data_IF_211784382577
#
_entry.id   IF_211784382577
#
_cell.length_a   1.000
_cell.length_b   1.000
_cell.length_c   1.000
_cell.angle_alpha   90.00
_cell.angle_beta   90.00
_cell.angle_gamma   90.00
#
_symmetry.space_group_name_H-M   'P 1'
#
loop_
_entity.id
_entity.type
_entity.pdbx_description
1 polymer ?
#
# COMPACT_ATOMS: atom_id res chain seq x y z
N UNK A 1 24.84 5.85 4.46
CA UNK A 1 25.47 6.60 3.23
C UNK A 1 24.95 6.38 1.43
N UNK A 2 24.26 5.29 1.99
CA UNK A 2 24.06 4.35 0.65
C UNK A 2 23.45 5.05 -0.45
N UNK A 3 21.87 5.56 -0.37
CA UNK A 3 21.36 6.64 -1.01
C UNK A 3 21.89 7.95 -1.53
N UNK A 4 23.34 8.71 -0.99
CA UNK A 4 23.72 9.50 -1.42
C UNK A 4 24.70 9.28 -2.14
N UNK A 5 25.32 8.09 -2.00
CA UNK A 5 26.51 7.54 -2.88
C UNK A 5 25.86 6.75 -3.95
N UNK A 6 24.35 6.48 -4.01
CA UNK A 6 23.71 5.61 -5.22
C UNK A 6 23.68 7.40 -6.36
N UNK A 7 23.49 8.45 -5.66
CA UNK A 7 22.67 9.46 -6.51
C UNK A 7 24.31 9.63 -7.15
N UNK A 8 25.20 9.98 -6.73
CA UNK A 8 25.97 10.14 -6.93
C UNK A 8 26.89 9.42 -8.44
N UNK A 9 26.69 7.81 -7.87
CA UNK A 9 27.33 7.17 -8.90
C UNK A 9 26.06 6.99 -10.30
N UNK A 10 25.31 7.28 -10.14
CA UNK A 10 24.32 7.16 -11.08
C UNK A 10 24.72 8.54 -12.35
N UNK A 11 25.17 9.44 -11.60
CA UNK A 11 26.06 10.58 -12.71
C UNK A 11 26.92 10.32 -14.44
N UNK A 12 26.93 8.53 -13.97
CA UNK A 12 27.73 8.08 -15.11
C UNK A 12 26.86 7.37 -16.07
N UNK A 13 26.81 8.01 -17.33
CA UNK A 13 26.22 7.70 -18.28
C UNK A 13 25.86 6.53 -18.44
N UNK A 14 26.60 5.48 -18.01
CA UNK A 14 26.13 3.83 -18.36
C UNK A 14 24.98 3.05 -17.31
N UNK A 15 25.19 4.23 -16.16
CA UNK A 15 23.91 3.76 -15.00
C UNK A 15 22.25 4.01 -15.73
N UNK A 16 21.30 3.42 -16.24
CA UNK A 16 20.10 3.51 -16.77
C UNK A 16 19.20 3.92 -15.67
N UNK A 17 19.28 3.49 -14.48
CA UNK A 17 18.61 3.82 -13.29
C UNK A 17 19.38 3.71 -12.25
N UNK A 18 18.24 4.30 -11.11
CA UNK A 18 19.05 4.52 -9.56
C UNK A 18 18.17 4.26 -8.95
N UNK A 19 18.60 3.35 -7.65
CA UNK A 19 17.72 3.45 -6.45
C UNK A 19 18.21 4.42 -5.25
N UNK A 20 17.94 5.67 -4.95
CA UNK A 20 18.44 6.09 -3.96
C UNK A 20 17.37 5.89 -2.21
N UNK A 21 17.99 4.82 -1.89
CA UNK A 21 17.43 4.36 -0.73
C UNK A 21 17.79 5.45 0.73
N UNK A 22 17.02 6.15 1.31
CA UNK A 22 17.37 6.52 2.60
C UNK A 22 18.21 7.76 2.41
N UNK A 23 18.33 8.32 0.98
CA UNK A 23 19.25 9.56 0.58
C UNK A 23 19.52 10.28 1.45
N UNK A 24 20.53 11.49 1.80
CA UNK A 24 20.55 12.73 1.92
C UNK A 24 20.73 13.99 1.07
N UNK A 25 20.40 14.59 1.11
CA UNK A 25 20.63 16.00 0.03
C UNK A 25 21.49 16.38 0.66
N UNK A 26 21.82 17.07 1.94
CA UNK A 26 23.45 17.65 2.46
C UNK A 26 23.58 17.61 4.18
N UNK A 27 24.64 16.12 4.29
CA UNK A 27 24.77 15.71 5.41
C UNK A 27 24.72 16.94 6.81
N UNK A 28 25.46 18.03 6.33
CA UNK A 28 26.42 18.96 7.22
C UNK A 28 24.99 19.16 7.68
N UNK A 29 23.83 19.68 6.36
CA UNK A 29 22.51 20.06 7.25
C UNK A 29 21.29 19.57 8.15
N UNK A 30 21.75 17.96 7.84
CA UNK A 30 21.09 17.06 8.58
C UNK A 30 21.40 16.96 9.84
N UNK A 31 22.83 17.31 10.15
CA UNK A 31 23.21 16.98 11.32
C UNK A 31 23.26 18.32 12.26
N UNK A 32 23.18 19.65 11.17
CA UNK A 32 22.66 20.50 12.24
C UNK A 32 21.30 20.94 12.52
N UNK A 33 20.32 20.69 12.17
CA UNK A 33 19.10 20.10 12.59
C UNK A 33 18.74 19.95 13.57
N UNK A 34 19.49 18.88 14.38
CA UNK A 34 19.84 18.17 15.65
C UNK A 34 20.73 18.98 17.11
N UNK A 35 20.94 19.97 16.45
CA UNK A 35 21.92 20.49 17.56
C UNK A 35 21.60 22.06 17.79
N UNK A 36 21.82 22.57 19.13
CA UNK A 36 21.24 23.68 19.38
C UNK A 36 21.92 24.82 18.18
N UNK A 37 21.02 25.35 17.41
CA UNK A 37 22.12 26.59 16.62
C UNK A 37 22.94 27.17 17.11
N UNK A 38 22.34 27.77 18.22
CA UNK A 38 24.05 28.76 19.01
C UNK A 38 25.22 28.47 18.92
N UNK A 39 25.37 27.09 19.11
CA UNK A 39 26.32 25.39 19.43
C UNK A 39 26.86 25.73 18.03
N UNK A 40 26.03 25.39 17.36
CA UNK A 40 27.11 25.21 16.07
C UNK A 40 27.26 26.15 15.15
N UNK A 41 26.65 26.86 15.60
CA UNK A 41 27.22 28.16 14.57
C UNK A 41 27.82 29.04 15.48
N UNK A 42 28.23 29.14 16.80
CA UNK A 42 29.23 29.40 17.67
C UNK A 42 30.53 28.73 16.92
N UNK A 43 30.55 27.07 16.79
CA UNK A 43 31.75 26.50 16.82
C UNK A 43 32.30 26.63 15.00
N UNK A 44 31.25 26.65 13.83
CA UNK A 44 31.07 27.49 12.51
C UNK A 44 31.94 28.56 12.14
N UNK A 45 31.53 29.28 13.27
CA UNK A 45 32.00 30.91 13.30
C UNK A 45 33.66 31.20 13.80
N UNK A 46 33.95 30.22 13.95
CA UNK A 46 35.30 30.15 15.15
C UNK A 46 35.67 30.60 16.48
N UNK A 47 34.32 31.07 17.33
CA UNK A 47 34.29 31.31 18.35
C UNK A 47 34.27 30.40 19.38
N UNK A 48 34.09 29.31 19.11
CA UNK A 48 34.41 28.27 19.88
C UNK A 48 35.51 27.24 19.46
N UNK A 49 36.22 27.09 19.91
CA UNK A 49 37.20 26.01 19.46
C UNK A 49 37.32 24.58 19.19
N UNK A 50 37.39 24.17 18.50
CA UNK A 50 37.42 22.13 18.43
C UNK A 50 38.14 21.91 20.08
N UNK A 51 38.69 22.32 20.65
CA UNK A 51 38.84 21.91 22.20
C UNK A 51 37.78 21.57 23.15
N UNK A 52 36.81 22.72 22.79
CA UNK A 52 35.96 23.60 23.65
C UNK A 52 34.72 22.59 23.21
N UNK A 53 34.31 22.45 21.67
CA UNK A 53 33.18 21.27 21.25
C UNK A 53 33.23 20.26 21.26
N UNK A 54 34.55 19.33 21.09
CA UNK A 54 35.01 18.25 21.37
C UNK A 54 34.86 17.29 22.85
N UNK A 55 35.04 18.60 23.67
CA UNK A 55 34.92 18.39 25.46
C UNK A 55 33.77 18.77 25.55
N UNK A 56 32.47 19.49 24.83
CA UNK A 56 31.11 18.93 25.10
C UNK A 56 30.56 17.93 24.87
N UNK A 57 30.78 18.00 23.22
CA UNK A 57 30.58 16.24 22.50
C UNK A 57 30.97 14.80 23.73
N UNK A 58 32.20 15.23 24.23
CA UNK A 58 32.86 14.14 25.05
C UNK A 58 31.60 14.05 26.40
N UNK A 59 31.40 15.07 27.17
CA UNK A 59 30.54 15.29 28.30
C UNK A 59 29.43 14.61 28.18
N UNK A 60 28.63 14.77 27.09
CA UNK A 60 27.21 14.84 26.34
C UNK A 60 27.34 12.93 26.19
N UNK A 61 28.53 12.99 25.28
CA UNK A 61 28.53 11.50 25.32
C UNK A 61 28.33 9.90 26.36
N UNK A 62 28.31 10.86 27.19
CA UNK A 62 28.75 9.63 28.09
C UNK A 62 27.20 9.40 29.05
N UNK A 63 26.47 10.39 28.83
CA UNK A 63 25.06 10.46 29.16
C UNK A 63 24.28 9.84 28.01
N UNK A 64 24.32 9.91 26.94
CA UNK A 64 23.70 9.47 25.50
C UNK A 64 24.44 8.97 24.75
N UNK A 65 23.77 7.69 25.17
CA UNK A 65 23.87 6.35 23.93
C UNK A 65 24.09 6.70 22.93
N UNK A 66 23.12 7.36 22.23
CA UNK A 66 22.67 7.51 20.85
C UNK A 66 23.89 8.90 19.86
N UNK A 67 24.33 9.85 21.17
CA UNK A 67 25.41 10.66 21.15
C UNK A 67 26.15 9.75 20.93
N UNK A 68 26.75 9.07 21.94
CA UNK A 68 28.22 8.83 21.57
C UNK A 68 28.32 7.46 20.51
N UNK A 69 27.31 6.87 20.12
CA UNK A 69 27.17 6.28 18.86
C UNK A 69 27.46 6.80 17.53
N UNK A 70 26.50 8.08 17.22
CA UNK A 70 26.89 8.62 16.22
C UNK A 70 27.70 9.22 16.25
N UNK A 71 28.37 10.03 16.79
CA UNK A 71 29.90 10.57 17.23
C UNK A 71 31.23 9.56 16.84
N UNK A 72 30.91 8.21 17.31
CA UNK A 72 32.14 7.45 17.21
C UNK A 72 31.82 6.73 15.96
N UNK A 73 30.61 6.30 15.96
CA UNK A 73 30.57 5.34 13.94
C UNK A 73 31.22 6.35 13.32
N UNK A 74 30.53 7.57 13.14
CA UNK A 74 31.11 8.26 12.26
C UNK A 74 32.61 8.80 11.86
N UNK A 75 33.39 8.98 13.22
CA UNK A 75 34.60 9.23 13.36
C UNK A 75 35.46 7.63 12.87
N UNK A 76 34.81 6.39 13.06
CA UNK A 76 35.49 4.70 12.69
C UNK A 76 34.96 5.22 10.52
N UNK A 77 33.83 5.88 10.39
CA UNK A 77 33.63 5.57 8.78
C UNK A 77 34.25 6.69 8.26
N UNK A 78 34.57 7.71 9.06
CA UNK A 78 34.91 8.65 8.04
C UNK A 78 36.87 8.62 8.32
N UNK A 79 37.46 7.74 9.32
CA UNK A 79 38.59 7.99 9.73
C UNK A 79 39.20 9.36 10.36
N UNK A 80 38.21 9.51 11.01
CA UNK A 80 38.22 10.90 11.94
C UNK A 80 38.59 10.64 13.29
N UNK A 81 39.57 11.58 13.92
CA UNK A 81 40.00 11.46 15.06
C UNK A 81 38.86 12.07 16.03
N UNK A 82 38.27 13.17 16.07
CA UNK A 82 37.71 14.17 17.12
C UNK A 82 36.19 14.03 16.19
N UNK A 83 35.31 14.17 17.08
CA UNK A 83 33.64 15.04 16.81
C UNK A 83 33.76 16.39 16.02
N UNK A 84 34.90 17.26 16.00
CA UNK A 84 35.07 18.29 15.23
C UNK A 84 35.34 18.26 14.26
N UNK A 85 36.19 17.29 13.85
CA UNK A 85 36.48 16.57 12.44
C UNK A 85 35.84 15.77 11.43
N UNK A 86 35.09 15.24 12.12
CA UNK A 86 33.40 14.41 11.54
C UNK A 86 32.33 15.84 11.01
N UNK A 87 32.31 16.55 11.77
CA UNK A 87 31.46 17.86 11.33
C UNK A 87 32.22 18.45 10.22
N UNK A 88 33.14 18.70 9.97
CA UNK A 88 34.39 19.44 8.74
C UNK A 88 34.13 18.46 7.66
N UNK A 89 34.25 16.51 7.98
CA UNK A 89 33.85 15.64 6.86
C UNK A 89 32.43 15.23 6.57
N UNK A 90 31.18 15.89 7.30
CA UNK A 90 30.52 15.80 6.96
C UNK A 90 29.81 17.02 5.84
N UNK A 91 30.41 18.51 5.96
CA UNK A 91 30.72 19.41 5.15
C UNK A 91 30.92 19.13 3.61
N UNK A 92 31.53 17.90 3.51
CA UNK A 92 31.66 17.48 2.39
C UNK A 92 30.95 16.70 1.37
N UNK A 93 29.39 16.05 1.93
CA UNK A 93 28.94 15.40 1.83
C UNK A 93 27.66 16.19 1.30
N UNK A 94 27.54 16.80 0.14
CA UNK A 94 26.38 17.35 -0.05
C UNK A 94 26.15 17.07 -1.78
N UNK A 95 25.12 17.27 -2.28
CA UNK A 95 24.32 16.94 -3.34
C UNK A 95 24.42 18.73 -4.06
N UNK A 96 24.88 19.90 -3.28
CA UNK A 96 24.96 21.70 -3.79
C UNK A 96 26.38 21.37 -4.49
N UNK A 97 26.45 22.07 -5.53
CA UNK A 97 27.57 23.01 -6.40
C UNK A 97 28.36 24.27 -5.65
N UNK A 98 29.01 24.44 -6.13
CA UNK A 98 29.26 25.48 -5.57
C UNK A 98 29.46 26.99 -6.86
N UNK A 99 28.62 26.24 -7.59
CA UNK A 99 28.14 27.06 -8.63
C UNK A 99 26.51 27.51 -8.52
N UNK A 100 26.25 27.17 -7.60
CA UNK A 100 24.40 26.86 -7.48
C UNK A 100 23.90 26.01 -8.21
N UNK A 101 24.97 25.18 -9.16
CA UNK A 101 24.15 24.28 -9.55
C UNK A 101 23.74 23.15 -9.07
N UNK A 102 22.60 22.28 -9.82
CA UNK A 102 21.77 21.22 -8.89
C UNK A 102 23.15 19.66 -9.13
N UNK A 103 23.72 18.96 -8.61
CA UNK A 103 24.44 17.97 -8.79
C UNK A 103 23.44 16.92 -9.56
N UNK A 104 21.88 16.86 -9.19
CA UNK A 104 21.18 15.49 -9.95
C UNK A 104 20.96 15.98 -11.18
N UNK A 105 21.34 17.00 -11.60
CA UNK A 105 20.95 17.80 -13.50
C UNK A 105 22.11 16.82 -14.26
N UNK A 106 23.46 15.88 -13.54
CA UNK A 106 23.97 15.04 -13.87
C UNK A 106 23.51 13.76 -14.09
N UNK A 107 22.17 13.53 -13.37
CA UNK A 107 21.73 11.91 -13.92
C UNK A 107 20.92 11.92 -15.16
N UNK A 108 20.91 11.23 -15.49
CA UNK A 108 19.99 11.22 -17.15
C UNK A 108 19.31 9.40 -16.92
N UNK A 109 19.62 8.74 -15.91
CA UNK A 109 18.70 7.26 -15.78
C UNK A 109 17.46 7.82 -15.03
N UNK A 110 16.54 7.13 -14.83
CA UNK A 110 15.10 6.81 -14.04
C UNK A 110 15.82 6.80 -12.75
N UNK A 111 15.26 7.19 -12.06
CA UNK A 111 15.48 7.59 -10.40
C UNK A 111 14.25 7.31 -9.30
N UNK A 112 14.19 6.32 -8.23
CA UNK A 112 13.57 6.05 -7.17
C UNK A 112 14.09 6.63 -6.21
N UNK A 113 13.60 7.72 -5.45
CA UNK A 113 13.81 8.32 -4.66
C UNK A 113 13.03 7.70 -3.50
N UNK A 114 13.45 6.85 -2.41
CA UNK A 114 12.82 6.85 -0.93
C UNK A 114 13.43 6.85 0.09
N UNK A 115 12.24 7.36 1.03
CA UNK A 115 12.28 7.96 2.57
C UNK A 115 11.15 7.54 3.85
N UNK A 116 11.64 7.38 4.44
CA UNK A 116 11.22 7.14 5.74
C UNK A 116 10.16 8.09 6.61
N UNK A 117 8.81 7.73 6.39
CA UNK A 117 7.66 9.19 7.09
C UNK A 117 8.23 8.85 8.95
N UNK A 118 8.37 7.84 9.11
CA UNK A 118 8.31 7.82 10.52
C UNK A 118 10.00 7.13 11.62
N UNK A 119 10.81 7.97 10.54
CA UNK A 119 12.23 8.34 10.86
C UNK A 119 12.49 9.06 12.42
N UNK A 120 13.41 8.00 12.47
CA UNK A 120 13.83 8.68 14.08
C UNK A 120 15.06 9.78 13.63
N UNK A 121 15.89 9.51 12.49
CA UNK A 121 16.44 10.75 12.34
C UNK A 121 16.38 11.86 11.55
N UNK A 122 15.74 11.69 10.42
CA UNK A 122 15.77 13.11 9.49
C UNK A 122 14.03 13.32 8.95
N UNK A 123 13.50 14.28 8.94
CA UNK A 123 12.31 14.23 8.30
C UNK A 123 12.44 14.07 6.61
N UNK A 124 11.34 13.31 5.95
CA UNK A 124 11.53 13.18 4.44
C UNK A 124 11.66 14.51 3.15
N UNK A 125 11.04 15.53 4.18
CA UNK A 125 11.05 17.29 3.34
C UNK A 125 12.42 17.81 3.80
N UNK A 126 13.56 17.19 4.59
CA UNK A 126 14.85 17.91 4.24
C UNK A 126 15.76 17.08 3.68
N UNK A 127 15.35 15.73 3.06
CA UNK A 127 16.08 14.63 2.37
C UNK A 127 15.33 14.30 1.03
N UNK A 128 14.34 12.89 1.29
CA UNK A 128 13.75 12.28 -0.34
C UNK A 128 12.88 13.15 -0.50
N UNK A 129 12.14 13.68 -0.11
CA UNK A 129 11.39 15.32 -0.84
C UNK A 129 11.89 16.08 -1.59
N UNK A 130 13.29 16.25 -0.80
CA UNK A 130 13.94 17.63 -1.53
C UNK A 130 15.16 17.34 -2.52
N UNK A 131 15.25 15.77 -2.48
CA UNK A 131 16.58 15.09 -3.75
C UNK A 131 14.95 14.87 -4.60
N UNK A 132 13.88 14.58 -4.57
CA UNK A 132 12.95 14.54 -5.81
C UNK A 132 12.54 15.56 -5.99
N UNK A 133 12.64 16.42 -5.59
CA UNK A 133 11.88 18.37 -6.45
C UNK A 133 13.26 18.43 -6.94
N UNK A 134 14.50 18.02 -6.76
CA UNK A 134 15.29 18.64 -7.81
C UNK A 134 16.12 17.80 -8.13
N UNK A 135 15.38 16.77 -8.95
CA UNK A 135 14.99 15.77 -10.14
C UNK A 135 13.83 17.00 -11.30
N UNK A 136 14.52 18.19 -11.69
CA UNK A 136 13.39 18.68 -12.61
C UNK A 136 13.70 18.59 -13.90
N UNK A 137 14.80 17.79 -14.36
CA UNK A 137 15.14 17.82 -15.58
C UNK A 137 14.70 16.44 -16.02
N UNK A 138 14.30 15.71 -14.93
CA UNK A 138 13.83 14.26 -15.30
C UNK A 138 11.85 14.07 -15.80
N UNK A 139 11.38 13.64 -16.66
CA UNK A 139 10.35 13.78 -16.38
C UNK A 139 9.58 12.63 -15.74
N UNK A 140 8.20 13.04 -15.50
CA UNK A 140 7.20 12.13 -14.30
C UNK A 140 7.52 10.94 -14.39
N UNK A 141 7.57 10.39 -15.71
CA UNK A 141 7.49 8.72 -16.02
C UNK A 141 9.00 7.91 -15.94
N UNK A 142 9.93 9.13 -15.52
CA UNK A 142 11.32 8.61 -15.09
C UNK A 142 11.47 8.92 -13.93
N UNK A 143 10.71 9.76 -12.70
CA UNK A 143 11.08 9.69 -11.60
C UNK A 143 10.12 9.11 -10.55
N UNK A 144 10.41 8.60 -9.79
CA UNK A 144 9.45 8.26 -8.59
C UNK A 144 9.59 8.62 -7.34
N UNK A 145 9.10 8.73 -6.05
CA UNK A 145 8.93 9.41 -4.97
C UNK A 145 8.23 8.40 -4.17
N UNK A 146 9.03 7.46 -3.08
CA UNK A 146 8.31 6.53 -2.23
C UNK A 146 8.60 6.81 -0.54
N UNK A 147 7.45 7.62 -0.06
CA UNK A 147 8.07 7.77 1.19
C UNK A 147 6.29 7.49 2.24
N UNK A 148 6.56 5.83 2.34
CA UNK A 148 5.86 4.97 2.86
C UNK A 148 5.65 5.68 4.84
N UNK A 149 4.51 5.28 5.24
CA UNK A 149 4.12 5.30 6.94
C UNK A 149 3.82 3.75 7.10
N UNK A 150 3.78 3.92 8.71
CA UNK A 150 3.51 2.31 8.82
C UNK A 150 4.99 1.18 9.04
N UNK A 151 5.51 0.55 9.70
CA UNK A 151 6.58 -0.34 9.76
C UNK A 151 6.21 -1.43 8.85
N UNK A 152 5.41 -1.98 8.20
CA UNK A 152 4.53 -3.04 7.54
C UNK A 152 4.20 -2.94 6.10
N UNK A 153 4.77 -0.98 5.71
CA UNK A 153 5.19 -0.34 4.41
C UNK A 153 6.24 0.11 4.27
N UNK A 154 7.33 -0.55 5.24
CA UNK A 154 8.44 0.31 5.31
C UNK A 154 8.76 1.82 5.78
N UNK A 155 7.84 2.61 6.65
CA UNK A 155 7.90 4.06 7.36
C UNK A 155 9.10 3.91 8.01
N UNK A 156 9.77 3.25 8.46
CA UNK A 156 11.34 3.45 9.28
C UNK A 156 12.33 3.53 8.40
N UNK A 157 13.80 3.56 8.54
CA UNK A 157 15.09 3.28 7.73
C UNK A 157 15.09 2.07 7.09
N UNK A 158 15.99 1.90 6.48
CA UNK A 158 16.52 0.29 5.94
C UNK A 158 15.07 -0.84 5.84
N UNK A 159 14.01 -0.07 4.90
CA UNK A 159 13.18 -0.65 4.49
C UNK A 159 13.25 -1.24 3.64
N UNK A 160 14.30 -2.30 3.72
CA UNK A 160 14.88 -3.09 2.21
C UNK A 160 13.54 -4.62 2.14
N UNK A 161 13.53 -5.08 3.17
CA UNK A 161 12.32 -5.80 3.44
C UNK A 161 10.53 -5.44 2.71
N UNK A 162 10.57 -3.88 2.96
CA UNK A 162 9.28 -3.69 2.32
C UNK A 162 9.53 -3.51 0.73
N UNK A 163 10.36 -3.28 0.26
CA UNK A 163 10.19 -3.18 -1.47
C UNK A 163 9.59 -4.33 -2.28
N UNK A 164 9.50 -5.35 -1.48
CA UNK A 164 8.64 -6.23 -2.31
C UNK A 164 7.14 -5.71 -2.30
N UNK A 165 6.60 -5.39 -0.87
CA UNK A 165 5.29 -4.51 -0.64
C UNK A 165 5.08 -3.01 -1.67
N UNK A 166 5.82 -2.85 -2.12
CA UNK A 166 5.94 -1.45 -3.19
C UNK A 166 5.80 -2.04 -4.30
N UNK A 167 6.03 -3.30 -4.84
CA UNK A 167 6.21 -4.32 -5.97
C UNK A 167 4.84 -4.28 -6.12
N UNK A 168 3.84 -4.92 -4.77
CA UNK A 168 2.55 -5.58 -4.98
C UNK A 168 1.28 -3.80 -5.09
N UNK A 169 1.48 -3.08 -5.98
CA UNK A 169 0.84 -1.90 -5.98
C UNK A 169 -0.02 -2.56 -6.96
N UNK A 170 -1.31 -2.59 -6.88
CA UNK A 170 -2.76 -2.47 -8.03
C UNK A 170 -3.44 -0.92 -8.08
N UNK A 171 -3.39 -0.54 -9.06
CA UNK A 171 -3.86 0.33 -9.91
C UNK A 171 -5.24 0.41 -10.48
N UNK A 172 -6.18 1.01 -9.75
CA UNK A 172 -7.78 1.06 -11.53
C UNK A 172 -7.04 2.48 -11.78
N UNK A 173 -7.74 2.23 -13.20
CA UNK A 173 -7.37 3.11 -14.08
C UNK A 173 -8.58 4.25 -13.79
N UNK A 174 -8.20 5.85 -13.57
CA UNK A 174 -9.30 6.56 -13.30
C UNK A 174 -10.36 7.15 -14.14
N UNK A 175 -9.76 6.96 -15.60
CA UNK A 175 -10.61 7.42 -17.19
C UNK A 175 -11.56 5.57 -17.20
N UNK A 176 -11.17 4.95 -16.69
CA UNK A 176 -12.34 3.63 -17.19
C UNK A 176 -13.69 4.01 -17.27
N UNK A 177 -14.12 3.33 -18.06
CA UNK A 177 -15.61 3.55 -18.40
C UNK A 177 -16.30 2.52 -18.94
N UNK A 178 -16.87 1.64 -18.23
CA UNK A 178 -17.66 0.76 -18.49
C UNK A 178 -18.75 0.60 -19.82
N UNK A 179 -18.61 -0.21 -20.71
CA UNK A 179 -19.73 -0.48 -22.10
C UNK A 179 -18.46 0.74 -22.74
N UNK A 180 -17.58 1.48 -22.58
CA UNK A 180 -16.83 2.11 -23.90
C UNK A 180 -15.28 1.41 -23.34
N UNK A 181 -14.26 1.29 -22.36
CA UNK A 181 -13.11 1.42 -22.05
C UNK A 181 -12.97 0.00 -22.81
N UNK A 182 -13.88 -0.88 -21.81
CA UNK A 182 -13.79 -2.51 -22.12
C UNK A 182 -14.28 -3.12 -23.93
N UNK A 183 -14.60 -2.51 -24.14
CA UNK A 183 -15.08 -2.34 -25.30
C UNK A 183 -13.92 -1.85 -26.50
N UNK A 184 -13.02 -1.46 -26.32
CA UNK A 184 -12.08 -0.76 -27.34
C UNK A 184 -11.38 -1.89 -28.15
N UNK A 185 -10.61 -1.50 -29.27
CA UNK A 185 -9.91 -2.68 -30.03
C UNK A 185 -8.61 -3.05 -29.11
N UNK A 186 -7.98 -2.21 -28.37
CA UNK A 186 -6.98 -2.68 -27.19
C UNK A 186 -7.27 -3.50 -26.67
N UNK A 187 -8.47 -3.12 -25.56
CA UNK A 187 -9.08 -3.83 -24.34
C UNK A 187 -9.01 -5.44 -24.84
N UNK A 188 -9.98 -5.30 -26.10
CA UNK A 188 -10.58 -6.35 -26.31
C UNK A 188 -9.31 -7.20 -27.06
N UNK A 189 -7.84 -7.04 -27.08
CA UNK A 189 -7.02 -7.45 -27.71
C UNK A 189 -6.07 -8.28 -26.54
N UNK A 190 -6.77 -8.10 -25.20
CA UNK A 190 -5.78 -8.62 -24.19
C UNK A 190 -7.26 -9.73 -23.80
N UNK A 191 -8.31 -8.70 -23.47
CA UNK A 191 -9.71 -9.32 -23.37
C UNK A 191 -10.59 -9.89 -23.61
N UNK A 192 -10.51 -11.16 -24.73
CA UNK A 192 -11.81 -10.87 -25.96
C UNK A 192 -12.96 -10.77 -25.36
N UNK A 193 -13.28 -11.01 -24.45
CA UNK A 193 -14.75 -11.67 -24.08
C UNK A 193 -15.54 -9.71 -23.53
N UNK A 194 -14.29 -9.03 -23.06
CA UNK A 194 -15.04 -7.71 -23.24
C UNK A 194 -15.88 -7.37 -21.09
N UNK A 195 -15.33 -8.37 -20.27
CA UNK A 195 -16.08 -8.13 -19.43
C UNK A 195 -15.11 -7.48 -18.33
N UNK A 196 -15.16 -7.30 -16.96
CA UNK A 196 -14.66 -6.81 -16.25
C UNK A 196 -15.41 -7.39 -14.54
N UNK A 197 -14.60 -7.43 -13.60
CA UNK A 197 -12.96 -7.17 -13.77
C UNK A 197 -11.84 -7.40 -14.36
N UNK A 198 -10.65 -7.24 -14.99
CA UNK A 198 -9.63 -7.43 -15.49
C UNK A 198 -8.13 -6.98 -15.08
N UNK A 199 -7.29 -8.23 -15.23
CA UNK A 199 -6.32 -7.86 -14.24
C UNK A 199 -5.00 -7.82 -15.54
N UNK A 200 -4.30 -6.88 -15.57
CA UNK A 200 -2.83 -6.75 -16.41
C UNK A 200 -1.77 -6.58 -15.48
N UNK A 201 -0.77 -7.81 -15.21
CA UNK A 201 0.70 -7.18 -14.69
C UNK A 201 1.51 -6.79 -15.22
N UNK A 202 2.66 -5.74 -14.39
CA UNK A 202 3.75 -5.23 -15.22
C UNK A 202 4.45 -5.73 -16.12
N UNK A 203 4.43 -7.18 -16.16
CA UNK A 203 5.28 -8.17 -16.87
C UNK A 203 4.49 -8.86 -17.94
N UNK A 204 3.27 -8.09 -17.87
CA UNK A 204 2.41 -8.45 -19.23
C UNK A 204 1.32 -9.42 -19.04
N UNK A 205 1.42 -10.02 -18.19
CA UNK A 205 0.76 -11.31 -17.45
C UNK A 205 -0.71 -10.50 -17.87
N UNK A 206 -1.62 -11.41 -18.25
CA UNK A 206 -3.48 -11.13 -18.13
C UNK A 206 -4.02 -11.94 -17.33
N UNK A 207 -4.79 -11.70 -16.77
CA UNK A 207 -6.22 -12.82 -15.86
C UNK A 207 -7.26 -12.19 -15.78
N UNK A 208 -8.13 -12.76 -16.37
CA UNK A 208 -9.96 -12.20 -16.35
C UNK A 208 -10.77 -13.62 -15.00
N UNK A 209 -11.98 -13.18 -14.61
CA UNK A 209 -12.67 -13.37 -13.50
C UNK A 209 -12.07 -12.62 -12.43
N UNK A 210 -12.91 -12.67 -11.63
CA UNK A 210 -12.72 -12.19 -10.16
C UNK A 210 -12.02 -12.46 -9.41
N UNK A 211 -12.57 -13.79 -9.55
CA UNK A 211 -11.66 -15.43 -8.18
C UNK A 211 -10.59 -15.37 -8.74
N UNK A 212 -9.92 -15.86 -9.82
CA UNK A 212 -8.57 -15.50 -10.54
C UNK A 212 -7.81 -14.74 -10.20
N UNK A 213 -8.14 -13.41 -10.28
CA UNK A 213 -7.22 -12.50 -10.28
C UNK A 213 -7.30 -12.08 -8.74
N UNK A 214 -8.21 -12.40 -7.24
CA UNK A 214 -8.20 -12.23 -6.42
C UNK A 214 -7.29 -13.29 -5.71
N UNK A 215 -7.24 -14.58 -6.45
CA UNK A 215 -6.42 -15.70 -5.28
C UNK A 215 -5.22 -15.35 -6.04
N UNK A 216 -4.85 -14.75 -7.50
CA UNK A 216 -3.59 -14.22 -7.90
C UNK A 216 -2.80 -13.40 -6.76
N UNK A 217 -3.01 -11.77 -6.99
CA UNK A 217 -3.06 -10.93 -5.80
C UNK A 217 -2.85 -11.56 -4.30
N UNK A 218 -3.82 -12.77 -3.69
CA UNK A 218 -3.76 -13.06 -2.48
C UNK A 218 -2.16 -13.77 -2.58
N UNK A 219 -2.06 -14.92 -3.54
CA UNK A 219 -0.57 -16.01 -3.93
C UNK A 219 0.33 -14.59 -4.08
N UNK A 220 0.83 -14.03 -4.31
CA UNK A 220 1.57 -13.11 -4.92
C UNK A 220 2.15 -12.26 -3.76
N UNK A 221 0.94 -12.10 -2.27
CA UNK A 221 0.77 -10.98 -1.41
C UNK A 221 1.49 -11.62 -0.24
N UNK A 222 2.20 -10.96 0.85
CA UNK A 222 2.72 -11.51 2.23
C UNK A 222 1.49 -12.69 2.99
N UNK A 223 0.12 -12.26 2.86
CA UNK A 223 -0.74 -12.84 3.39
C UNK A 223 -1.50 -14.30 3.12
N UNK A 224 -1.00 -14.55 1.97
CA UNK A 224 -1.27 -15.99 0.85
C UNK A 224 -1.98 -17.03 1.64
N UNK A 225 -0.82 -17.40 2.99
CA UNK A 225 -1.39 -18.61 3.50
C UNK A 225 -2.69 -18.36 4.78
N UNK A 226 -2.97 -17.17 4.68
CA UNK A 226 -4.30 -16.50 5.68
C UNK A 226 -5.42 -16.23 4.74
N UNK A 227 -4.99 -15.38 3.95
CA UNK A 227 -6.28 -15.30 2.63
C UNK A 227 -6.81 -16.90 1.75
N UNK A 228 -5.71 -18.00 1.37
CA UNK A 228 -5.94 -18.96 0.58
C UNK A 228 -6.06 -20.18 1.52
N UNK A 229 -6.19 -20.27 2.92
CA UNK A 229 -5.87 -21.49 3.50
C UNK A 229 -4.31 -21.91 3.86
N UNK A 230 -3.90 -22.71 4.77
CA UNK A 230 -2.50 -23.56 5.21
C UNK A 230 -2.36 -24.49 4.82
N UNK A 231 -3.67 -25.67 4.76
CA UNK A 231 -3.52 -27.10 4.71
C UNK A 231 -4.83 -27.13 3.10
N UNK A 232 -4.56 -28.44 2.74
CA UNK A 232 -6.02 -28.84 1.68
C UNK A 232 -6.92 -28.84 2.07
N UNK A 233 -7.32 -29.26 3.04
CA UNK A 233 -9.28 -29.06 4.01
C UNK A 233 -9.57 -27.08 3.68
N UNK A 234 -8.74 -26.23 4.19
CA UNK A 234 -9.18 -25.07 4.34
C UNK A 234 -8.55 -24.73 2.82
N UNK A 235 -7.64 -24.84 2.03
CA UNK A 235 -7.95 -24.58 0.47
C UNK A 235 -9.38 -25.13 0.01
N UNK A 236 -9.66 -26.12 -0.05
CA UNK A 236 -11.00 -26.67 -0.09
C UNK A 236 -12.35 -26.16 -0.27
N UNK A 237 -12.28 -25.50 1.52
CA UNK A 237 -13.61 -25.45 1.86
C UNK A 237 -13.48 -23.82 1.93
N UNK A 238 -12.38 -22.93 1.73
CA UNK A 238 -12.14 -21.79 1.04
C UNK A 238 -12.69 -21.86 -0.68
N UNK A 239 -12.56 -22.65 -1.49
CA UNK A 239 -12.96 -22.41 -2.46
C UNK A 239 -14.70 -23.06 -2.66
N UNK A 240 -14.66 -23.69 -1.90
CA UNK A 240 -16.27 -24.04 -1.84
C UNK A 240 -17.34 -22.86 -1.98
N UNK A 241 -16.50 -21.99 -0.49
CA UNK A 241 -17.27 -20.99 -0.40
C UNK A 241 -17.49 -19.59 -1.21
N UNK A 242 -16.25 -19.68 -2.04
CA UNK A 242 -16.03 -18.80 -3.27
C UNK A 242 -17.15 -19.07 -4.36
N UNK A 243 -17.35 -20.56 -4.26
CA UNK A 243 -18.35 -21.11 -5.61
C UNK A 243 -19.77 -21.10 -5.28
N UNK A 244 -19.81 -21.00 -3.97
CA UNK A 244 -21.07 -20.55 -3.03
C UNK A 244 -21.53 -19.64 -3.30
N UNK A 245 -20.73 -18.67 -3.20
CA UNK A 245 -20.80 -17.43 -3.43
C UNK A 245 -21.52 -16.82 -4.82
N UNK A 246 -20.76 -17.15 -5.68
CA UNK A 246 -21.32 -16.59 -7.04
C UNK A 246 -22.31 -17.71 -7.70
N UNK A 247 -22.89 -18.44 -7.09
CA UNK A 247 -23.76 -19.12 -7.76
C UNK A 247 -25.00 -18.94 -6.95
N UNK A 248 -25.32 -19.24 -5.39
CA UNK A 248 -26.10 -19.64 -4.44
C UNK A 248 -26.50 -17.99 -4.52
N UNK A 249 -25.47 -16.77 -4.18
CA UNK A 249 -25.99 -15.48 -3.72
C UNK A 249 -25.65 -14.43 -4.60
N UNK A 250 -24.63 -14.31 -5.78
CA UNK A 250 -24.46 -13.20 -6.37
C UNK A 250 -25.20 -13.69 -7.54
N UNK A 251 -25.43 -15.03 -7.86
CA UNK A 251 -26.12 -14.76 -9.59
C UNK A 251 -27.56 -14.37 -9.30
N UNK A 252 -28.39 -15.18 -8.36
CA UNK A 252 -30.05 -14.67 -7.79
C UNK A 252 -29.75 -12.84 -7.19
N UNK A 253 -29.17 -12.48 -6.53
CA UNK A 253 -28.72 -11.15 -6.18
C UNK A 253 -28.91 -9.89 -8.06
N UNK A 254 -28.37 -10.62 -8.22
CA UNK A 254 -28.15 -9.56 -9.76
C UNK A 254 -29.54 -9.84 -10.40
N UNK A 255 -29.83 -11.10 -10.78
CA UNK A 255 -31.40 -11.10 -11.13
C UNK A 255 -32.22 -10.38 -10.52
N UNK A 256 -32.12 -10.20 -9.18
CA UNK A 256 -32.94 -9.25 -8.19
C UNK A 256 -32.46 -7.71 -8.48
N UNK A 257 -31.49 -7.56 -8.38
CA UNK A 257 -31.04 -5.80 -8.71
C UNK A 257 -31.23 -5.45 -10.04
N UNK A 258 -30.79 -5.69 -11.18
CA UNK A 258 -30.67 -5.46 -12.51
C UNK A 258 -31.84 -4.53 -12.97
N UNK A 259 -33.54 -4.94 -12.99
CA UNK A 259 -34.25 -4.05 -13.15
C UNK A 259 -34.63 -3.22 -11.90
N UNK A 260 -34.25 -3.35 -10.87
CA UNK A 260 -34.56 -2.34 -9.55
C UNK A 260 -33.84 -0.92 -9.90
N UNK A 261 -32.34 -1.02 -10.94
CA UNK A 261 -31.50 0.27 -11.05
C UNK A 261 -31.92 0.10 -12.99
N UNK A 262 -33.12 -0.21 -13.15
CA UNK A 262 -33.46 0.07 -14.54
C UNK A 262 -32.41 -0.78 -15.73
N UNK A 263 -31.82 -1.45 -15.42
CA UNK A 263 -31.00 -2.05 -16.44
C UNK A 263 -31.34 -3.01 -17.31
N UNK A 264 -32.48 -4.06 -17.03
CA UNK A 264 -33.41 -4.41 -17.53
C UNK A 264 -35.32 -4.27 -17.27
N UNK A 265 -36.14 -4.92 -18.42
CA UNK A 265 -37.05 -4.72 -17.52
C UNK A 265 -37.86 -5.90 -16.49
N UNK A 266 -38.68 -5.30 -15.84
CA UNK A 266 -39.17 -6.28 -14.22
C UNK A 266 -40.15 -7.74 -15.36
N UNK A 267 -39.90 -8.60 -14.66
CA UNK A 267 -40.30 -10.17 -14.85
C UNK A 267 -40.46 -10.96 -13.38
N UNK A 268 -41.74 -10.97 -13.35
CA UNK A 268 -42.03 -11.59 -11.94
C UNK A 268 -41.81 -13.29 -11.64
N UNK A 269 -41.31 -13.86 -12.88
CA UNK A 269 -41.24 -15.39 -12.83
C UNK A 269 -39.68 -15.58 -12.39
N UNK A 270 -38.78 -14.27 -12.90
CA UNK A 270 -37.59 -14.17 -12.59
C UNK A 270 -37.50 -14.20 -11.15
N UNK A 271 -38.33 -13.29 -10.66
CA UNK A 271 -37.80 -12.20 -9.24
C UNK A 271 -38.28 -13.52 -8.28
N UNK A 272 -39.43 -14.33 -8.68
CA UNK A 272 -39.93 -15.17 -7.44
C UNK A 272 -38.80 -16.08 -7.27
N UNK A 273 -38.56 -16.96 -8.77
CA UNK A 273 -37.56 -17.51 -8.35
C UNK A 273 -36.00 -17.13 -7.79
N UNK A 274 -35.78 -16.17 -8.22
CA UNK A 274 -34.36 -15.61 -7.74
C UNK A 274 -34.41 -15.55 -6.18
N UNK A 275 -35.56 -14.73 -6.40
CA UNK A 275 -35.55 -14.85 -4.25
C UNK A 275 -35.72 -16.28 -3.60
N UNK A 276 -36.58 -17.25 -4.13
CA UNK A 276 -36.30 -18.58 -3.81
C UNK A 276 -34.96 -18.76 -3.40
N UNK A 277 -34.09 -19.04 -4.43
CA UNK A 277 -32.49 -19.53 -4.74
C UNK A 277 -32.30 -18.68 -3.62
N UNK A 278 -32.17 -16.95 -3.47
CA UNK A 278 -31.36 -16.41 -2.74
C UNK A 278 -31.81 -16.84 -1.48
N UNK A 279 -32.70 -16.96 -0.90
CA UNK A 279 -33.33 -17.12 0.86
C UNK A 279 -32.63 -18.37 0.64
N UNK A 280 -32.83 -19.84 -0.12
CA UNK A 280 -32.57 -21.10 0.31
C UNK A 280 -30.69 -20.64 0.71
N UNK A 281 -30.10 -19.86 -0.05
CA UNK A 281 -28.69 -19.83 -0.06
C UNK A 281 -28.21 -19.18 1.65
N UNK A 282 -29.07 -17.88 1.65
CA UNK A 282 -29.18 -17.08 3.10
C UNK A 282 -29.43 -18.16 4.32
N UNK A 283 -30.36 -19.39 4.05
CA UNK A 283 -30.60 -19.80 5.41
C UNK A 283 -29.70 -20.93 5.40
N UNK A 284 -28.46 -21.44 4.70
CA UNK A 284 -27.69 -22.24 4.37
C UNK A 284 -26.52 -21.40 5.13
N UNK A 285 -26.57 -20.32 5.17
CA UNK A 285 -25.45 -19.42 5.41
C UNK A 285 -25.44 -19.08 7.24
N UNK A 286 -27.23 -19.18 7.25
CA UNK A 286 -27.50 -18.68 8.89
C UNK A 286 -27.16 -19.84 9.42
N UNK A 287 -27.45 -21.23 8.94
CA UNK A 287 -27.51 -22.32 9.95
C UNK A 287 -25.51 -22.72 10.12
N UNK A 288 -25.19 -22.51 8.21
CA UNK A 288 -23.50 -22.58 8.99
C UNK A 288 -22.16 -22.23 9.79
N UNK A 289 -23.18 -20.50 10.11
CA UNK A 289 -22.55 -20.18 10.54
C UNK A 289 -22.99 -19.58 11.76
N UNK A 290 -23.05 -20.06 12.34
CA UNK A 290 -23.91 -20.61 13.52
C UNK A 290 -22.94 -21.74 14.64
N UNK A 291 -22.06 -20.55 15.41
CA UNK A 291 -20.73 -21.05 16.02
C UNK A 291 -19.70 -20.74 15.25
N UNK A 292 -19.46 -20.56 14.40
CA UNK A 292 -18.41 -19.96 13.61
C UNK A 292 -17.97 -18.34 13.42
N UNK A 293 -16.97 -18.11 13.43
CA UNK A 293 -16.56 -16.51 12.83
C UNK A 293 -16.21 -16.37 11.63
N UNK A 294 -15.26 -17.63 10.92
CA UNK A 294 -15.40 -16.82 9.69
C UNK A 294 -15.79 -18.55 8.91
N UNK A 295 -16.15 -18.34 7.81
CA UNK A 295 -16.47 -19.42 7.03
C UNK A 295 -15.66 -20.79 6.63
N UNK A 296 -14.14 -20.42 6.75
CA UNK A 296 -13.48 -21.77 6.87
C UNK A 296 -12.29 -21.54 7.43
N UNK A 297 -12.23 -21.01 7.89
CA UNK A 297 -11.02 -20.43 9.17
C UNK A 297 -11.42 -20.04 10.44
N UNK A 298 -10.27 -20.34 11.45
CA UNK A 298 -11.27 -19.57 12.62
C UNK A 298 -10.81 -18.93 13.56
N UNK A 299 -9.56 -17.95 13.08
CA UNK A 299 -8.92 -16.83 13.87
C UNK A 299 -9.58 -15.68 13.20
N UNK A 300 -9.44 -15.99 11.62
CA UNK A 300 -8.82 -14.88 10.45
C UNK A 300 -9.51 -14.68 9.48
N UNK A 301 -10.43 -13.49 8.99
CA UNK A 301 -11.18 -14.33 7.58
C UNK A 301 -10.23 -14.51 6.42
N UNK A 302 -10.78 -15.31 5.32
CA UNK A 302 -10.00 -15.83 4.55
C UNK A 302 -10.64 -15.03 2.81
N UNK A 303 -10.35 -15.58 2.28
CA UNK A 303 -11.10 -14.85 0.64
C UNK A 303 -12.26 -15.59 0.51
N UNK A 304 -12.99 -16.08 0.87
CA UNK A 304 -14.07 -16.77 1.34
C UNK A 304 -15.20 -16.01 1.49
N UNK A 305 -14.63 -15.26 2.98
CA UNK A 305 -15.15 -14.07 3.72
C UNK A 305 -15.45 -12.93 2.96
N UNK A 306 -14.41 -12.62 2.64
CA UNK A 306 -14.43 -11.47 1.61
C UNK A 306 -15.28 -11.42 0.15
N UNK A 307 -15.23 -12.50 -0.37
CA UNK A 307 -16.27 -13.00 -2.02
C UNK A 307 -17.43 -12.98 -1.06
N UNK A 308 -17.74 -13.65 -0.15
CA UNK A 308 -19.40 -13.59 0.03
C UNK A 308 -19.91 -12.00 0.78
N UNK A 309 -18.98 -11.02 1.45
CA UNK A 309 -19.45 -10.29 1.66
C UNK A 309 -19.53 -9.26 0.12
N UNK A 310 -18.50 -9.62 -0.65
CA UNK A 310 -18.41 -8.98 -2.37
C UNK A 310 -19.92 -9.39 -2.90
N UNK A 311 -20.62 -10.29 -2.99
CA UNK A 311 -21.62 -10.73 -3.38
C UNK A 311 -22.72 -10.49 -2.67
N UNK A 312 -22.83 -10.10 -1.28
CA UNK A 312 -23.81 -9.53 -0.60
C UNK A 312 -23.66 -8.16 -0.77
N UNK A 313 -22.80 -7.65 -1.04
CA UNK A 313 -22.83 -6.09 -1.22
C UNK A 313 -23.97 -5.21 -2.06
N UNK A 314 -25.13 -5.75 -2.80
CA UNK A 314 -25.72 -4.75 -3.65
C UNK A 314 -27.30 -5.79 -2.72
N UNK A 315 -26.59 -7.09 -2.43
CA UNK A 315 -28.38 -7.64 -1.88
C UNK A 315 -28.65 -6.89 -0.82
N UNK A 316 -27.74 -6.44 0.36
CA UNK A 316 -27.74 -5.76 1.56
C UNK A 316 -28.20 -4.12 1.38
N UNK A 317 -27.47 -3.57 0.30
CA UNK A 317 -28.39 -2.07 -0.36
C UNK A 317 -29.67 -2.20 -1.14
N UNK A 318 -30.61 -3.35 -1.63
CA UNK A 318 -31.45 -3.50 -2.81
C UNK A 318 -32.55 -4.75 -2.47
N UNK A 319 -31.77 -5.69 -1.83
CA UNK A 319 -32.73 -6.67 -1.55
C UNK A 319 -33.45 -7.21 -0.06
N UNK A 320 -31.91 -7.51 0.48
CA UNK A 320 -32.13 -7.88 1.97
C UNK A 320 -32.76 -6.69 2.67
N UNK A 321 -33.83 -6.66 3.25
CA UNK A 321 -34.64 -5.93 3.61
C UNK A 321 -34.38 -5.85 5.60
N UNK A 322 -34.84 -4.89 5.98
CA UNK A 322 -34.71 -5.05 7.71
C UNK A 322 -35.72 -6.52 8.51
N UNK A 323 -37.00 -6.68 7.70
CA UNK A 323 -37.68 -8.53 8.15
C UNK A 323 -36.39 -9.62 7.56
N UNK A 324 -36.12 -9.29 6.42
CA UNK A 324 -35.39 -10.21 5.73
C UNK A 324 -33.73 -10.55 6.99
N UNK A 325 -33.39 -9.14 7.76
CA UNK A 325 -32.77 -9.41 8.72
C UNK A 325 -32.75 -10.07 9.77
N UNK A 326 -33.88 -9.37 9.97
CA UNK A 326 -34.43 -10.24 11.45
C UNK A 326 -34.44 -11.73 11.23
N UNK A 327 -34.91 -12.78 10.11
CA UNK A 327 -35.11 -13.47 9.58
C UNK A 327 -33.26 -14.43 9.54
N UNK A 328 -31.92 -13.67 8.93
CA UNK A 328 -30.90 -13.85 8.97
C UNK A 328 -29.81 -13.29 9.28
N UNK A 329 -30.11 -13.56 11.01
CA UNK A 329 -29.63 -12.70 12.13
C UNK A 329 -28.09 -12.83 12.21
N UNK A 330 -27.73 -13.88 12.43
CA UNK A 330 -26.42 -14.04 12.14
C UNK A 330 -25.64 -13.74 10.80
N UNK A 331 -25.77 -14.24 9.85
CA UNK A 331 -25.62 -13.57 8.76
C UNK A 331 -25.06 -12.03 8.27
N UNK A 332 -26.22 -11.05 9.04
CA UNK A 332 -26.31 -10.19 8.96
C UNK A 332 -24.94 -9.35 9.86
N UNK A 333 -25.04 -10.28 11.15
CA UNK A 333 -23.80 -9.86 11.69
C UNK A 333 -22.13 -10.01 11.28
N UNK A 334 -22.45 -11.25 10.56
CA UNK A 334 -20.62 -11.51 10.04
C UNK A 334 -20.63 -10.55 8.95
N UNK A 335 -21.42 -10.16 7.76
CA UNK A 335 -21.79 -8.92 7.01
C UNK A 335 -21.04 -7.63 7.70
N UNK A 336 -22.00 -7.38 8.87
CA UNK A 336 -21.23 -6.14 9.81
C UNK A 336 -19.97 -6.29 9.59
N UNK A 337 -19.35 -6.99 10.25
CA UNK A 337 -18.43 -7.65 11.11
C UNK A 337 -16.79 -7.50 9.54
N UNK A 338 -17.15 -8.01 8.50
CA UNK A 338 -16.84 -7.95 7.40
C UNK A 338 -16.25 -7.08 6.67
N UNK A 339 -17.65 -5.88 6.66
CA UNK A 339 -17.26 -4.66 5.82
C UNK A 339 -16.51 -3.61 7.13
N UNK A 340 -16.63 -3.86 8.64
CA UNK A 340 -16.48 -3.31 9.39
C UNK A 340 -14.71 -3.16 9.41
N UNK A 341 -13.85 -4.41 8.78
CA UNK A 341 -12.63 -4.44 9.24
C UNK A 341 -11.34 -3.73 8.44
N UNK A 342 -10.45 -3.40 9.31
CA UNK A 342 -9.94 -2.38 9.14
C UNK A 342 -8.99 -2.14 7.55
N UNK A 343 -8.76 -3.25 7.28
CA UNK A 343 -8.07 -3.22 5.83
C UNK A 343 -9.19 -3.41 4.75
N UNK A 344 -10.26 -3.34 4.64
CA UNK A 344 -11.39 -3.61 3.71
C UNK A 344 -12.52 -2.83 3.70
N UNK A 345 -12.61 -1.97 4.78
CA UNK A 345 -13.48 -1.08 5.53
C UNK A 345 -14.04 0.35 4.46
N UNK A 346 -12.66 0.50 3.83
CA UNK A 346 -12.54 1.28 2.60
C UNK A 346 -13.58 1.22 1.15
N UNK A 347 -12.95 -0.03 1.13
CA UNK A 347 -13.83 -0.91 -0.09
C UNK A 347 -15.63 -0.43 0.10
N UNK A 348 -15.62 -0.90 1.09
CA UNK A 348 -17.06 -0.93 1.68
C UNK A 348 -17.95 0.12 2.37
N UNK A 349 -17.34 1.50 2.18
CA UNK A 349 -17.65 2.56 2.48
C UNK A 349 -19.13 3.28 1.93
N UNK A 350 -19.92 2.60 1.09
CA UNK A 350 -20.80 3.00 0.55
C UNK A 350 -22.20 1.62 1.05
N UNK A 351 -21.34 0.78 1.71
CA UNK A 351 -22.65 -0.11 2.41
C UNK A 351 -23.62 0.18 2.57
N UNK A 352 -24.96 0.23 2.21
CA UNK A 352 -26.05 0.83 3.01
C UNK A 352 -27.18 -0.78 3.25
N UNK A 353 -27.60 -0.39 4.39
CA UNK A 353 -28.62 -1.24 4.85
C UNK A 353 -30.24 -0.50 4.29
N UNK A 354 -31.02 -1.44 3.51
CA UNK A 354 -32.45 -1.16 3.29
C UNK A 354 -33.64 -1.13 4.32
N UNK A 355 -34.35 -0.33 4.33
CA UNK A 355 -35.15 -0.76 5.49
C UNK A 355 -35.78 -1.31 5.18
N UNK A 356 -36.48 -1.30 3.73
CA UNK A 356 -37.78 -1.68 2.97
C UNK A 356 -37.26 -1.77 1.08
N UNK A 357 -37.34 -2.81 1.19
CA UNK A 357 -37.24 -3.31 -0.67
C UNK A 357 -38.21 -2.31 -1.54
N UNK A 358 -37.94 -2.41 -2.75
CA UNK A 358 -38.57 -2.53 -3.74
C UNK A 358 -39.11 -3.04 -3.93
N UNK A 359 -40.49 -3.20 -3.93
CA UNK A 359 -41.06 -4.26 -5.42
C UNK A 359 -41.90 -3.51 -6.27
N UNK A 360 -42.40 -4.25 -7.25
CA UNK A 360 -42.65 -3.25 -8.46
C UNK A 360 -43.90 -3.21 -8.43
#
# INVERSE_FOLDING_TARGET
MGGYLALRGAADPRIKACVSCDGFYDMFHVTRTRMPSWFINSWISGWMSDSVFNSVVAVLSRQSFQLAWEFGHSMWVYGDTTPADVMRTMQKFTLKQSDDSEFLHKINGAVLVTGAQDTMYFTPDLNARRIFTRLTHLPEDRKALWVPSGVEFGGQQAKIGAIGVKQQQVSVPREFRLGVTNQSSEFLAKFPLGKVPAFEGSDGTLIFESDAIAQYVAESGPFGDKLLGKDSLEKATIRQWILFSDLEIMSPVIELVMWRVGMVPFDASVEEKAMVTLRRGLSCLECYLNGRKWLATEDDPSLADFTLAGACFWAFMQVIDSKMRDEFPILTRFYQRIIAWEDVKYVFRQATFIEERIDH
#
